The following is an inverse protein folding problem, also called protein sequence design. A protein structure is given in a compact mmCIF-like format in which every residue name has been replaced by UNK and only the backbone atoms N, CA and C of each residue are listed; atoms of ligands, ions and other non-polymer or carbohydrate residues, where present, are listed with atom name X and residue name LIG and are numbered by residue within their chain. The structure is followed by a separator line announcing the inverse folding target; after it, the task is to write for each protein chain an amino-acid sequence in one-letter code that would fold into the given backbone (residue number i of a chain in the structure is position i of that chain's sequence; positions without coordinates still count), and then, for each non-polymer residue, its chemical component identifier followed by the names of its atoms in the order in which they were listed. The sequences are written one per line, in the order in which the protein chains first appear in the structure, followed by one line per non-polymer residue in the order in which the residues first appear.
data_IF_385741764429
#
_entry.id   IF_385741764429
#
_cell.length_a   1.000
_cell.length_b   1.000
_cell.length_c   1.000
_cell.angle_alpha   90.00
_cell.angle_beta   90.00
_cell.angle_gamma   90.00
#
_symmetry.space_group_name_H-M   'P 1'
#
loop_
_entity.id
_entity.type
_entity.pdbx_description
1 polymer ?
#
# COMPACT_ATOMS: atom_id res chain seq x y z
N UNK A 1 72.55 -35.70 -11.63
CA UNK A 1 72.65 -34.18 -11.43
C UNK A 1 71.50 -33.62 -11.08
N UNK A 2 70.64 -33.29 -10.51
CA UNK A 2 71.05 -32.50 -9.26
C UNK A 2 69.84 -31.07 -10.06
N UNK A 3 69.03 -30.89 -8.35
CA UNK A 3 68.99 -30.42 -8.11
C UNK A 3 67.58 -28.80 -8.18
N UNK A 4 66.14 -29.56 -7.75
CA UNK A 4 66.14 -28.84 -6.43
C UNK A 4 65.70 -27.61 -6.52
N UNK A 5 64.45 -26.95 -6.57
CA UNK A 5 63.84 -25.61 -5.66
C UNK A 5 63.08 -25.65 -5.64
N UNK A 6 62.19 -25.82 -4.15
CA UNK A 6 61.20 -25.16 -3.45
C UNK A 6 60.51 -24.07 -3.95
N UNK A 7 59.66 -24.32 -3.34
CA UNK A 7 58.30 -23.63 -2.66
C UNK A 7 58.43 -21.92 -3.08
N UNK A 8 57.72 -21.27 -3.22
CA UNK A 8 56.99 -20.11 -2.55
C UNK A 8 55.61 -19.99 -2.48
N UNK A 9 54.90 -20.52 -1.35
CA UNK A 9 53.38 -20.33 -1.02
C UNK A 9 53.02 -18.80 -1.24
N UNK A 10 51.80 -18.51 -2.40
CA UNK A 10 51.15 -17.19 -2.36
C UNK A 10 50.07 -17.81 -1.76
N UNK A 11 49.35 -17.40 -0.80
CA UNK A 11 48.41 -17.00 0.43
C UNK A 11 47.76 -15.39 -0.62
N UNK A 12 46.69 -15.76 -1.01
CA UNK A 12 45.80 -14.58 -1.47
C UNK A 12 44.48 -14.83 -0.82
N UNK A 13 44.10 -14.26 0.35
CA UNK A 13 43.05 -13.92 0.68
C UNK A 13 42.13 -13.56 0.00
N UNK A 14 40.92 -13.98 -0.41
CA UNK A 14 40.19 -13.30 -1.20
C UNK A 14 38.55 -12.96 -0.03
N UNK A 15 38.68 -11.21 -0.50
CA UNK A 15 38.24 -10.19 0.19
C UNK A 15 36.99 -10.65 -0.45
N UNK A 16 35.51 -11.84 0.16
CA UNK A 16 34.87 -11.33 0.05
C UNK A 16 33.45 -9.84 0.20
N UNK A 17 33.59 -9.40 -0.65
CA UNK A 17 32.99 -7.92 -1.03
C UNK A 17 31.70 -8.74 -0.50
N UNK A 18 31.16 -8.15 0.48
CA UNK A 18 29.44 -8.86 0.80
C UNK A 18 28.81 -7.82 0.42
N UNK A 19 28.75 -7.26 -1.07
CA UNK A 19 27.36 -6.57 -1.31
C UNK A 19 26.14 -6.30 -0.15
N UNK A 20 25.96 -5.64 0.23
CA UNK A 20 24.58 -5.22 1.34
C UNK A 20 24.14 -4.65 -0.21
N UNK A 21 23.43 -5.50 0.01
CA UNK A 21 21.82 -4.63 -0.94
C UNK A 21 21.54 -3.81 0.47
N UNK A 22 21.03 -2.76 0.32
CA UNK A 22 19.81 -1.99 0.39
C UNK A 22 19.00 -2.13 0.37
N UNK A 23 18.28 -2.98 0.90
CA UNK A 23 16.72 -3.17 0.72
C UNK A 23 16.16 -1.56 0.88
N UNK A 24 15.83 -0.78 0.34
CA UNK A 24 15.01 0.25 0.45
C UNK A 24 13.61 -0.06 0.98
N UNK A 25 13.61 -0.21 2.31
CA UNK A 25 12.45 -0.45 3.01
C UNK A 25 11.85 0.79 2.34
N UNK A 26 10.84 0.82 1.62
CA UNK A 26 9.63 1.59 1.49
C UNK A 26 8.63 1.47 2.63
N UNK A 27 8.82 2.92 3.34
CA UNK A 27 8.03 2.85 5.10
C UNK A 27 6.69 2.74 3.93
N UNK A 28 5.63 2.01 4.13
CA UNK A 28 4.13 1.95 3.73
C UNK A 28 3.80 2.08 5.00
N UNK A 29 3.31 3.16 5.69
CA UNK A 29 2.70 2.95 7.28
C UNK A 29 1.48 2.01 6.73
N UNK A 30 1.16 1.29 7.37
CA UNK A 30 0.13 -0.03 7.51
C UNK A 30 -0.74 0.47 8.19
N UNK A 31 -1.76 1.35 8.17
CA UNK A 31 -2.60 1.74 8.91
C UNK A 31 -3.61 0.72 9.46
N UNK A 32 -3.98 -0.51 10.29
CA UNK A 32 -4.88 -1.15 10.54
C UNK A 32 -6.25 -0.30 11.22
N UNK A 33 -6.76 -0.23 10.69
CA UNK A 33 -8.53 -0.02 11.24
C UNK A 33 -9.61 -0.96 11.17
N UNK A 34 -9.72 -0.43 12.26
CA UNK A 34 -10.86 -1.33 12.75
C UNK A 34 -12.41 -0.70 12.76
N UNK A 35 -12.81 -1.49 11.25
CA UNK A 35 -14.42 -1.61 10.78
C UNK A 35 -15.52 -1.51 12.05
N UNK A 36 -16.32 -0.43 12.07
CA UNK A 36 -17.34 -0.27 13.07
C UNK A 36 -18.62 -1.27 12.84
N UNK A 37 -17.72 -2.73 12.29
CA UNK A 37 -18.77 -3.66 12.20
C UNK A 37 -18.48 -4.86 13.08
N UNK A 38 -19.63 -5.30 14.37
CA UNK A 38 -19.71 -5.98 15.17
C UNK A 38 -19.21 -7.34 14.80
N UNK A 39 -18.25 -7.71 15.02
CA UNK A 39 -17.04 -8.92 15.14
C UNK A 39 -15.95 -8.58 15.02
N UNK A 40 -14.95 -8.65 15.99
CA UNK A 40 -13.65 -8.26 16.11
C UNK A 40 -12.51 -8.85 14.96
N UNK A 41 -12.97 -8.55 13.60
CA UNK A 41 -12.09 -8.66 12.27
C UNK A 41 -11.60 -7.73 12.04
N UNK A 42 -10.41 -6.92 11.31
CA UNK A 42 -10.11 -5.88 10.40
C UNK A 42 -10.95 -6.55 8.89
N UNK A 43 -11.81 -6.15 8.81
CA UNK A 43 -12.48 -7.11 7.53
C UNK A 43 -11.79 -6.00 6.12
N UNK A 44 -11.40 -4.66 6.65
CA UNK A 44 -10.90 -3.97 5.32
C UNK A 44 -8.98 -3.56 5.81
N UNK A 45 -8.01 -3.73 5.17
CA UNK A 45 -6.65 -3.00 5.48
C UNK A 45 -7.08 -1.71 4.15
N UNK A 46 -6.21 -0.59 4.59
CA UNK A 46 -5.87 0.54 3.90
C UNK A 46 -4.53 0.91 4.15
N UNK A 47 -3.38 0.45 3.30
CA UNK A 47 -2.52 1.11 3.19
C UNK A 47 -2.40 1.87 2.24
N UNK A 48 -1.77 3.06 2.80
CA UNK A 48 -1.23 4.53 1.81
C UNK A 48 0.06 4.69 1.83
N UNK A 49 0.41 5.16 0.49
CA UNK A 49 1.82 5.53 -0.21
C UNK A 49 2.46 6.82 -0.87
N UNK A 50 2.83 7.67 -1.12
CA UNK A 50 3.08 8.35 -2.08
C UNK A 50 2.66 8.31 -3.03
N UNK A 51 2.42 7.30 -3.91
CA UNK A 51 1.85 7.63 -5.22
C UNK A 51 0.13 6.86 -5.28
N UNK A 52 -0.14 5.80 -4.14
CA UNK A 52 -1.10 5.27 -4.40
C UNK A 52 -1.91 4.70 -3.34
N UNK A 53 -3.23 4.41 -2.64
CA UNK A 53 -4.27 3.76 -1.95
C UNK A 53 -3.99 2.20 -2.22
N UNK A 54 -3.58 1.26 -1.46
CA UNK A 54 -3.86 0.07 -1.45
C UNK A 54 -5.49 -0.49 -0.37
N UNK A 55 -5.85 -0.95 -0.82
CA UNK A 55 -7.25 -1.66 -0.44
C UNK A 55 -6.78 -3.35 -0.33
N UNK A 56 -6.98 -3.89 0.79
CA UNK A 56 -7.42 -5.39 0.97
C UNK A 56 -8.53 -6.00 1.49
N UNK A 57 -9.16 -6.68 0.88
CA UNK A 57 -9.91 -7.24 1.43
C UNK A 57 -9.67 -8.67 2.06
N UNK A 58 -10.50 -7.95 3.43
CA UNK A 58 -10.14 -9.08 4.43
C UNK A 58 -11.61 -9.82 4.93
N UNK A 59 -12.37 -9.52 4.66
CA UNK A 59 -13.83 -9.79 4.56
C UNK A 59 -14.41 -11.48 4.33
N UNK A 60 -13.93 -11.76 4.09
CA UNK A 60 -13.74 -13.45 3.75
C UNK A 60 -15.33 -13.56 2.39
N UNK A 61 -15.41 -12.67 2.16
CA UNK A 61 -16.18 -12.43 0.70
C UNK A 61 -16.21 -11.35 0.12
N UNK A 62 -16.22 -11.33 -1.09
CA UNK A 62 -15.97 -10.35 -2.45
C UNK A 62 -16.86 -9.04 -1.56
N UNK A 63 -15.94 -7.86 -1.90
CA UNK A 63 -16.36 -6.96 -1.63
C UNK A 63 -17.09 -5.83 -3.09
N UNK A 64 -18.00 -5.40 -3.07
CA UNK A 64 -18.75 -4.68 -4.00
C UNK A 64 -18.63 -3.44 -4.05
N UNK A 65 -18.83 -2.54 -5.29
CA UNK A 65 -18.88 -0.78 -4.93
C UNK A 65 -17.70 -0.27 -3.62
N UNK A 66 -16.79 -0.68 -4.13
CA UNK A 66 -15.66 -0.30 -3.10
C UNK A 66 -15.36 1.38 -3.38
N UNK A 67 -15.80 2.20 -2.71
CA UNK A 67 -15.55 3.49 -2.77
C UNK A 67 -14.43 4.00 -1.73
N UNK A 68 -13.91 4.86 -2.51
CA UNK A 68 -12.48 5.28 -1.63
C UNK A 68 -12.87 6.80 -2.04
N UNK A 69 -12.40 7.27 -0.52
CA UNK A 69 -12.42 8.71 -0.78
C UNK A 69 -11.07 9.33 0.03
N UNK A 70 -10.51 10.24 -0.27
CA UNK A 70 -9.30 10.79 0.01
C UNK A 70 -9.96 12.34 0.29
N UNK A 71 -9.82 12.88 1.36
CA UNK A 71 -10.00 14.43 1.59
C UNK A 71 -8.53 14.78 1.94
N UNK A 72 -8.37 15.88 1.43
CA UNK A 72 -7.24 16.80 1.44
C UNK A 72 -7.01 18.21 2.30
N UNK A 73 -6.00 18.34 2.31
CA UNK A 73 -5.76 19.25 3.92
C UNK A 73 -6.94 20.85 3.41
N UNK A 74 -6.44 21.57 1.83
CA UNK A 74 -6.63 22.78 1.73
C UNK A 74 -7.85 22.64 0.69
N UNK A 75 -8.82 21.33 0.37
CA UNK A 75 -10.02 21.30 -0.28
C UNK A 75 -11.24 20.89 0.48
N UNK A 76 -12.24 21.34 0.28
CA UNK A 76 -13.81 20.97 0.54
C UNK A 76 -14.09 19.77 -0.14
N UNK A 77 -13.72 19.76 -1.27
CA UNK A 77 -14.11 18.40 -1.95
C UNK A 77 -13.20 17.59 -2.44
N UNK A 78 -13.96 16.15 -1.47
CA UNK A 78 -13.24 15.00 -1.56
C UNK A 78 -12.77 14.49 -2.86
N UNK A 79 -11.92 13.80 -3.36
CA UNK A 79 -11.62 13.13 -3.96
C UNK A 79 -11.70 11.38 -4.33
N UNK A 80 -12.17 11.17 -5.27
CA UNK A 80 -12.88 9.70 -5.26
C UNK A 80 -12.75 8.84 -6.49
N UNK A 81 -12.51 7.76 -6.07
CA UNK A 81 -12.00 6.36 -6.67
C UNK A 81 -13.24 5.06 -6.38
N UNK A 82 -14.30 4.42 -7.36
CA UNK A 82 -14.76 3.27 -7.13
C UNK A 82 -14.62 1.98 -7.94
N UNK A 83 -13.89 1.05 -7.12
CA UNK A 83 -13.96 -0.20 -7.72
C UNK A 83 -15.04 -0.91 -7.38
N UNK A 84 -15.37 -1.45 -8.78
CA UNK A 84 -16.44 -2.57 -9.04
C UNK A 84 -16.70 -3.69 -7.45
N UNK A 85 -15.37 -4.49 -7.76
CA UNK A 85 -15.45 -5.39 -6.98
C UNK A 85 -13.63 -5.73 -6.55
N UNK A 86 -13.81 -6.29 -5.14
CA UNK A 86 -12.41 -6.64 -4.60
C UNK A 86 -12.78 -8.04 -4.20
N UNK A 87 -11.82 -8.93 -4.84
CA UNK A 87 -12.33 -10.48 -4.27
C UNK A 87 -11.79 -10.82 -2.99
N UNK A 88 -11.96 -11.72 -2.45
CA UNK A 88 -11.87 -11.86 -0.94
C UNK A 88 -9.95 -12.31 -1.16
N UNK A 89 -9.28 -11.77 -0.02
CA UNK A 89 -7.67 -11.65 0.24
C UNK A 89 -7.30 -11.22 -0.59
N UNK A 90 -7.61 -10.13 -1.98
CA UNK A 90 -7.41 -9.87 -3.03
C UNK A 90 -6.84 -8.48 -2.66
N UNK A 91 -5.78 -7.83 -2.65
CA UNK A 91 -5.33 -6.04 -2.70
C UNK A 91 -5.42 -5.57 -4.17
N UNK A 92 -6.27 -4.41 -3.87
CA UNK A 92 -6.38 -3.75 -5.09
C UNK A 92 -5.53 -2.21 -5.20
N UNK A 93 -4.77 -1.98 -5.66
CA UNK A 93 -4.10 -1.06 -5.44
C UNK A 93 -4.54 0.23 -6.72
N UNK A 94 -4.53 1.46 -6.35
CA UNK A 94 -5.30 2.54 -7.02
C UNK A 94 -4.17 3.89 -6.63
N UNK A 95 -4.07 4.42 -7.72
CA UNK A 95 -2.83 5.46 -8.10
C UNK A 95 -3.58 6.67 -8.08
N UNK A 96 -2.90 7.34 -7.12
CA UNK A 96 -3.67 8.82 -6.68
C UNK A 96 -4.15 9.61 -8.14
N UNK A 97 -3.70 9.73 -8.97
CA UNK A 97 -3.72 10.29 -9.85
C UNK A 97 -5.14 9.39 -11.07
N UNK A 98 -5.39 8.40 -10.24
CA UNK A 98 -7.00 7.97 -10.77
C UNK A 98 -8.12 8.36 -10.02
N UNK A 99 -7.78 9.57 -9.22
CA UNK A 99 -8.62 10.05 -8.31
C UNK A 99 -9.19 11.64 -9.22
N UNK A 100 -10.64 11.21 -8.46
CA UNK A 100 -11.46 12.59 -9.16
C UNK A 100 -12.60 13.25 -8.09
N UNK A 101 -12.74 14.78 -8.12
CA UNK A 101 -13.65 14.98 -7.88
C UNK A 101 -14.99 14.70 -8.07
N UNK A 102 -16.13 15.10 -7.64
CA UNK A 102 -17.22 14.96 -8.33
C UNK A 102 -17.74 15.55 -9.52
N UNK A 103 -17.32 16.99 -10.00
CA UNK A 103 -16.97 17.76 -10.91
C UNK A 103 -15.78 17.56 -11.77
N UNK A 104 -15.08 16.23 -11.84
CA UNK A 104 -14.06 15.81 -12.62
C UNK A 104 -12.41 15.99 -12.67
N UNK A 105 -12.04 16.90 -11.65
CA UNK A 105 -10.49 17.65 -11.50
C UNK A 105 -9.98 16.07 -10.46
N UNK A 106 -9.00 16.34 -11.22
CA UNK A 106 -7.76 15.13 -11.37
C UNK A 106 -6.87 15.41 -9.67
N UNK A 107 -6.88 14.51 -9.32
CA UNK A 107 -5.42 14.14 -7.68
C UNK A 107 -4.64 14.26 -8.34
N UNK A 108 -3.95 15.82 -8.04
CA UNK A 108 -2.32 16.13 -8.27
C UNK A 108 -1.79 15.49 -7.17
N UNK A 109 -0.41 14.94 -6.81
CA UNK A 109 -0.03 14.71 -5.93
C UNK A 109 1.17 15.68 -5.58
N UNK A 110 1.43 16.18 -6.75
CA UNK A 110 2.59 17.56 -6.46
C UNK A 110 2.50 18.74 -5.65
N UNK A 111 0.63 19.01 -5.58
CA UNK A 111 0.22 19.84 -5.50
C UNK A 111 -1.25 19.52 -3.93
N UNK A 112 -1.64 18.48 -4.32
CA UNK A 112 -2.51 18.49 -3.28
C UNK A 112 -2.15 17.84 -1.77
N UNK A 113 -2.48 17.70 -0.88
CA UNK A 113 -1.84 16.77 0.32
C UNK A 113 -3.02 16.37 1.08
N UNK A 114 -2.86 15.02 0.61
CA UNK A 114 -4.19 13.82 1.59
C UNK A 114 -3.86 14.08 2.84
N UNK A 115 -5.40 14.25 3.71
CA UNK A 115 -4.75 14.02 5.00
C UNK A 115 -5.86 12.27 5.84
N UNK A 116 -6.87 12.26 4.98
CA UNK A 116 -7.30 10.82 5.43
C UNK A 116 -7.51 10.21 4.03
N UNK A 117 -7.89 8.72 4.05
CA UNK A 117 -8.59 7.88 3.08
C UNK A 117 -9.91 7.15 4.16
N UNK A 118 -10.83 7.31 3.25
CA UNK A 118 -12.11 6.36 3.51
C UNK A 118 -12.69 5.74 2.88
N UNK A 119 -12.67 4.43 3.33
CA UNK A 119 -13.54 2.87 1.97
C UNK A 119 -14.76 2.87 2.41
N UNK A 120 -15.41 2.90 1.73
CA UNK A 120 -16.81 1.93 1.93
C UNK A 120 -17.06 1.51 1.04
N UNK A 121 -18.16 -0.32 1.61
CA UNK A 121 -17.95 -1.37 0.94
C UNK A 121 -19.25 -1.92 1.00
N UNK A 122 -20.10 -2.67 0.21
CA UNK A 122 -21.11 -3.67 0.72
C UNK A 122 -20.30 -5.32 0.02
N UNK A 123 -20.53 -6.23 0.96
CA UNK A 123 -20.43 -7.45 0.70
C UNK A 123 -21.64 -8.32 -0.44
N UNK A 124 -21.61 -9.79 -0.89
CA UNK A 124 -22.58 -10.23 -1.46
C UNK A 124 -23.77 -10.66 -0.42
N UNK A 125 -23.92 -10.40 0.92
CA UNK A 125 -24.66 -10.24 1.61
C UNK A 125 -25.66 -9.14 2.08
N UNK A 126 -25.25 -8.30 1.36
CA UNK A 126 -25.42 -6.42 1.64
C UNK A 126 -24.83 -5.69 2.97
N UNK A 127 -24.19 -6.52 3.68
CA UNK A 127 -23.57 -6.31 5.02
C UNK A 127 -22.60 -4.74 4.33
N UNK A 128 -22.55 -3.85 4.94
CA UNK A 128 -21.77 -2.83 4.89
C UNK A 128 -20.49 -2.78 5.71
N UNK A 129 -19.51 -2.06 5.07
CA UNK A 129 -18.41 -1.92 5.81
C UNK A 129 -17.34 -0.45 5.72
N UNK A 130 -17.00 0.26 6.51
CA UNK A 130 -16.57 1.71 6.45
C UNK A 130 -15.28 1.64 7.43
N UNK A 131 -14.36 2.33 6.68
CA UNK A 131 -13.08 2.60 7.66
C UNK A 131 -12.61 3.91 6.89
N UNK A 132 -11.86 4.50 8.22
CA UNK A 132 -11.36 5.97 7.94
C UNK A 132 -10.33 5.37 8.43
N UNK A 133 -9.06 5.80 7.66
CA UNK A 133 -7.11 6.08 8.40
C UNK A 133 -6.53 7.16 7.77
N UNK A 134 -5.76 7.96 8.91
CA UNK A 134 -4.89 8.91 8.72
C UNK A 134 -4.33 8.76 7.58
N UNK A 135 -3.95 9.70 6.50
CA UNK A 135 -2.57 9.68 5.64
C UNK A 135 -1.39 9.74 6.15
N UNK A 136 -0.75 8.67 5.97
CA UNK A 136 0.72 8.02 6.38
C UNK A 136 1.25 7.50 5.18
N UNK A 137 2.39 8.25 4.23
CA UNK A 137 3.01 8.29 3.43
C UNK A 137 4.18 7.00 3.48
#
# INVERSE_FOLDING_TARGET
MDRSFRHVFGSMAGLIGTACLLSACSNAAVSKAVGNGGDGGTAIVVTTSESAVIVENHAGRPLLNVRVTIDAIDMATPFIRIQPTIDTAVKSEMTLTSFRTEEGTLFDPASIHPRQVTVTARDTLAKTYGVTVPWKP
#
